data_IF_526094664604
#
_entry.id   IF_526094664604
#
_cell.length_a   1.000
_cell.length_b   1.000
_cell.length_c   1.000
_cell.angle_alpha   90.00
_cell.angle_beta   90.00
_cell.angle_gamma   90.00
#
_symmetry.space_group_name_H-M   'P 1'
#
loop_
_entity.id
_entity.type
_entity.pdbx_description
1 polymer ?
#
# COMPACT_ATOMS: atom_id res chain seq x y z
N UNK A 1 49.71 6.10 12.44
CA UNK A 1 49.64 3.96 12.50
C UNK A 1 49.05 4.67 13.76
N UNK A 2 47.33 3.35 13.80
CA UNK A 2 46.90 3.43 14.78
C UNK A 2 46.99 2.61 15.66
N UNK A 3 47.28 2.79 17.28
CA UNK A 3 47.49 1.88 18.09
C UNK A 3 46.35 1.43 19.16
N UNK A 4 46.59 0.54 19.69
CA UNK A 4 45.20 0.21 20.60
C UNK A 4 45.75 0.83 22.22
N UNK A 5 44.77 0.73 23.38
CA UNK A 5 45.04 0.84 24.69
C UNK A 5 46.20 0.49 25.01
N UNK A 6 46.58 -0.74 24.63
CA UNK A 6 47.74 -0.64 25.45
C UNK A 6 49.14 -1.22 24.31
N UNK A 7 49.63 0.23 23.67
CA UNK A 7 50.19 0.96 22.61
C UNK A 7 50.93 -0.62 21.32
N UNK A 8 49.97 -1.45 21.39
CA UNK A 8 49.56 -2.79 20.16
C UNK A 8 49.25 -1.67 19.08
N UNK A 9 50.19 -2.02 17.85
CA UNK A 9 49.44 -1.61 16.74
C UNK A 9 48.08 -2.41 15.97
N UNK A 10 47.00 -1.19 15.51
CA UNK A 10 45.86 -2.18 14.97
C UNK A 10 46.15 -2.81 13.69
N UNK A 11 45.65 -4.28 14.08
CA UNK A 11 46.07 -5.01 12.64
C UNK A 11 44.62 -5.61 12.30
N UNK A 12 44.26 -6.23 11.07
CA UNK A 12 43.14 -6.89 10.91
C UNK A 12 42.20 -7.60 11.56
N UNK A 13 42.83 -8.30 12.12
CA UNK A 13 41.84 -9.39 13.01
C UNK A 13 41.30 -8.09 14.20
N UNK A 14 41.97 -7.35 14.48
CA UNK A 14 41.04 -6.01 15.62
C UNK A 14 40.06 -5.41 14.61
N UNK A 15 40.17 -4.86 13.60
CA UNK A 15 38.55 -4.26 12.92
C UNK A 15 37.83 -5.60 12.68
N UNK A 16 38.15 -7.03 12.22
CA UNK A 16 37.24 -8.04 11.47
C UNK A 16 36.42 -8.51 12.85
N UNK A 17 37.24 -8.36 14.11
CA UNK A 17 36.94 -9.01 15.23
C UNK A 17 37.15 -10.61 15.27
N UNK A 18 38.40 -10.81 15.01
CA UNK A 18 38.77 -12.64 14.67
C UNK A 18 39.64 -12.63 16.04
N UNK A 19 39.71 -14.17 15.90
CA UNK A 19 40.49 -14.70 16.66
C UNK A 19 40.65 -14.41 18.01
N UNK A 20 41.30 -13.93 19.10
CA UNK A 20 41.06 -13.44 20.29
C UNK A 20 40.01 -11.73 20.50
N UNK A 21 40.13 -11.35 19.01
CA UNK A 21 38.99 -10.17 19.13
C UNK A 21 37.28 -10.18 19.01
N UNK A 22 37.07 -11.54 18.76
CA UNK A 22 35.73 -12.24 18.95
C UNK A 22 34.49 -11.94 20.08
N UNK A 23 35.50 -11.35 21.05
CA UNK A 23 35.03 -10.94 22.82
C UNK A 23 34.60 -9.52 22.22
N UNK A 24 33.41 -8.89 22.10
CA UNK A 24 32.76 -7.71 22.21
C UNK A 24 33.41 -7.01 23.83
N UNK A 25 33.55 -7.56 24.88
CA UNK A 25 34.03 -6.93 26.12
C UNK A 25 35.63 -6.37 25.79
N UNK A 26 36.90 -7.62 25.33
CA UNK A 26 37.73 -7.11 24.90
C UNK A 26 37.75 -5.95 23.61
N UNK A 27 37.13 -5.88 22.55
CA UNK A 27 37.41 -4.85 22.14
C UNK A 27 36.44 -3.69 22.99
N UNK A 28 36.01 -3.47 23.56
CA UNK A 28 35.50 -2.31 24.25
C UNK A 28 36.56 -1.97 25.06
N UNK A 29 36.99 -2.68 25.76
CA UNK A 29 38.61 -2.37 26.74
C UNK A 29 39.59 -1.98 26.05
N UNK A 30 39.65 -2.96 25.07
CA UNK A 30 41.37 -2.77 24.78
C UNK A 30 41.17 -2.03 23.15
N UNK A 31 40.33 -2.08 22.14
CA UNK A 31 40.08 -1.16 21.09
C UNK A 31 40.15 0.52 21.84
N UNK A 32 40.67 1.33 21.21
CA UNK A 32 40.42 2.94 21.58
C UNK A 32 38.47 3.07 20.69
N UNK A 33 38.12 4.15 21.07
CA UNK A 33 37.18 4.41 20.87
C UNK A 33 37.37 5.37 19.53
N UNK A 34 38.24 5.71 19.13
CA UNK A 34 38.24 6.47 18.02
C UNK A 34 38.70 5.11 17.09
N UNK A 35 39.49 4.11 17.59
CA UNK A 35 39.40 3.21 16.12
C UNK A 35 37.86 2.54 15.46
N UNK A 36 37.19 2.21 17.06
CA UNK A 36 35.78 1.78 16.90
C UNK A 36 34.81 2.36 15.86
N UNK A 37 35.12 3.87 16.26
CA UNK A 37 33.89 4.82 15.31
C UNK A 37 34.50 4.57 13.85
N UNK A 38 35.90 4.66 13.72
CA UNK A 38 36.30 4.55 12.33
C UNK A 38 35.46 3.15 11.36
N UNK A 39 35.86 1.91 12.18
CA UNK A 39 35.48 0.61 12.03
C UNK A 39 33.46 0.88 11.17
N UNK A 40 33.10 1.18 12.55
CA UNK A 40 31.74 1.71 12.53
C UNK A 40 31.23 2.91 11.39
N UNK A 41 31.92 3.40 11.12
CA UNK A 41 32.02 4.11 9.93
C UNK A 41 31.93 3.87 8.06
N UNK A 42 33.14 3.01 8.19
CA UNK A 42 33.91 2.11 7.38
C UNK A 42 32.69 1.25 7.06
N UNK A 43 32.32 0.34 7.97
CA UNK A 43 30.88 -0.85 7.73
C UNK A 43 29.99 -0.67 7.24
N UNK A 44 29.50 0.71 7.64
CA UNK A 44 27.85 1.33 7.53
C UNK A 44 28.30 1.97 5.94
N UNK A 45 29.20 2.79 6.06
CA UNK A 45 29.47 2.78 4.33
C UNK A 45 29.31 1.92 3.73
N UNK A 46 29.87 1.01 3.97
CA UNK A 46 30.03 -0.37 3.24
C UNK A 46 28.85 -1.66 2.83
N UNK A 47 27.93 -1.43 4.17
CA UNK A 47 26.63 -1.90 4.52
C UNK A 47 25.98 -1.48 2.96
N UNK A 48 25.77 0.15 2.86
CA UNK A 48 25.18 1.08 1.88
C UNK A 48 25.03 0.68 0.38
N UNK A 49 26.86 -0.10 -0.07
CA UNK A 49 26.95 -0.07 -0.83
C UNK A 49 26.76 -1.58 -1.42
N UNK A 50 26.22 -2.52 -0.50
CA UNK A 50 25.87 -4.19 -0.73
C UNK A 50 24.37 -3.89 -1.38
N UNK A 51 24.65 -4.27 -2.76
CA UNK A 51 23.83 -4.51 -3.65
C UNK A 51 22.64 -5.40 -2.85
N UNK A 52 21.14 -5.93 -3.07
CA UNK A 52 20.20 -6.95 -2.55
C UNK A 52 20.71 -7.31 -4.05
N UNK A 53 20.57 -9.20 -3.69
CA UNK A 53 20.86 -9.77 -4.70
C UNK A 53 19.50 -10.72 -5.30
N UNK A 54 19.74 -10.08 -6.54
CA UNK A 54 18.40 -10.31 -7.80
C UNK A 54 18.79 -9.34 -8.60
N UNK A 55 17.45 -9.58 -9.42
CA UNK A 55 16.77 -8.26 -10.43
C UNK A 55 16.52 -7.48 -10.02
N UNK A 56 17.18 -6.24 -9.82
CA UNK A 56 16.90 -4.93 -9.74
C UNK A 56 15.67 -4.51 -10.95
N UNK A 57 14.75 -3.65 -10.33
CA UNK A 57 13.40 -2.68 -11.07
C UNK A 57 13.59 -1.33 -10.95
N UNK A 58 14.46 -0.92 -12.37
CA UNK A 58 14.62 0.58 -11.92
C UNK A 58 13.39 1.37 -12.02
N UNK A 59 14.00 2.60 -10.73
CA UNK A 59 12.58 3.21 -9.99
C UNK A 59 11.56 3.77 -10.81
N UNK A 60 11.81 3.84 -12.18
CA UNK A 60 11.14 4.37 -13.26
C UNK A 60 9.99 3.45 -13.80
N UNK A 61 10.10 2.16 -13.19
CA UNK A 61 9.22 1.20 -13.52
C UNK A 61 8.46 0.94 -12.54
N UNK A 62 8.72 1.03 -11.24
CA UNK A 62 7.46 0.52 -10.03
C UNK A 62 6.86 1.83 -10.02
N UNK A 63 5.41 1.14 -10.01
CA UNK A 63 3.72 1.38 -10.31
C UNK A 63 3.11 1.07 -8.97
N UNK A 64 2.65 1.81 -8.46
CA UNK A 64 1.54 1.18 -7.24
C UNK A 64 0.45 0.22 -8.06
N UNK A 65 0.35 -1.13 -7.45
CA UNK A 65 -0.61 -1.86 -7.82
C UNK A 65 -1.88 -1.76 -7.20
N UNK A 66 -2.95 -2.51 -8.25
CA UNK A 66 -4.48 -1.42 -7.95
C UNK A 66 -5.04 -1.86 -6.92
N UNK A 67 -4.31 -2.93 -5.67
CA UNK A 67 -4.70 -3.01 -4.26
C UNK A 67 -3.74 -2.88 -3.30
N UNK A 68 -2.60 -2.28 -3.85
CA UNK A 68 -1.42 -2.05 -3.40
C UNK A 68 -1.67 -0.63 -2.17
N UNK A 69 -1.25 -0.73 -0.88
CA UNK A 69 -1.45 0.92 -0.25
C UNK A 69 -0.38 1.44 -0.50
N UNK A 70 -0.78 2.88 -0.61
CA UNK A 70 0.05 4.11 -1.03
C UNK A 70 1.44 4.03 -0.15
N UNK A 71 1.44 3.87 1.01
CA UNK A 71 2.48 3.70 1.98
C UNK A 71 3.17 2.35 1.20
N UNK A 72 2.69 1.45 1.26
CA UNK A 72 3.74 0.57 0.78
C UNK A 72 4.30 0.56 -0.53
N UNK A 73 3.44 0.93 -1.66
CA UNK A 73 4.87 1.39 -2.59
C UNK A 73 5.54 2.61 -2.83
N UNK A 74 5.29 3.71 -1.43
CA UNK A 74 6.15 4.57 -1.16
C UNK A 74 7.12 4.10 -0.91
N UNK A 75 7.22 3.23 0.07
CA UNK A 75 8.44 2.36 0.95
C UNK A 75 9.43 1.42 0.29
N UNK A 76 8.40 0.83 -1.26
CA UNK A 76 9.57 -0.04 -2.21
C UNK A 76 10.32 0.98 -2.80
N UNK A 77 9.60 2.06 -3.38
CA UNK A 77 10.02 3.33 -4.45
C UNK A 77 10.93 4.02 -3.59
N UNK A 78 11.09 4.43 -2.45
CA UNK A 78 12.19 5.42 -1.63
C UNK A 78 13.28 4.31 -1.67
N UNK A 79 12.82 2.83 -0.76
CA UNK A 79 14.27 1.98 -1.40
C UNK A 79 15.30 1.87 -2.70
N UNK A 80 14.57 1.68 -3.79
CA UNK A 80 14.69 1.65 -4.94
C UNK A 80 15.19 3.10 -5.89
N UNK A 81 14.87 4.52 -5.19
CA UNK A 81 15.94 5.71 -5.01
C UNK A 81 16.93 6.12 -4.12
N UNK A 82 17.07 5.38 -3.22
CA UNK A 82 18.14 5.49 -2.32
C UNK A 82 19.39 4.65 -3.25
N UNK A 83 19.08 3.39 -3.62
CA UNK A 83 19.59 2.67 -4.38
C UNK A 83 20.38 3.24 -5.66
N UNK A 84 19.88 4.07 -6.42
CA UNK A 84 20.14 3.78 -7.70
C UNK A 84 20.05 5.23 -8.02
N UNK A 85 20.22 6.66 -7.10
CA UNK A 85 20.06 7.99 -7.10
C UNK A 85 21.27 8.35 -5.99
N UNK A 86 22.37 8.10 -6.56
CA UNK A 86 23.07 8.72 -5.81
C UNK A 86 23.49 10.06 -5.52
N UNK A 87 22.76 11.22 -6.07
CA UNK A 87 22.33 12.38 -5.49
C UNK A 87 21.73 12.47 -4.34
N UNK A 88 22.02 12.20 -3.18
CA UNK A 88 20.98 12.32 -1.75
C UNK A 88 19.96 13.41 -2.31
N UNK A 89 20.66 14.83 -2.45
CA UNK A 89 20.00 16.21 -2.49
C UNK A 89 18.60 15.94 -3.33
N UNK A 90 18.80 15.13 -4.50
CA UNK A 90 17.87 14.55 -5.84
C UNK A 90 16.86 13.49 -4.76
N UNK A 91 16.74 13.11 -3.92
CA UNK A 91 16.41 11.71 -3.86
C UNK A 91 14.96 12.31 -3.70
N UNK A 92 14.71 13.25 -2.73
CA UNK A 92 13.00 13.72 -2.73
C UNK A 92 12.33 14.56 -3.61
N UNK A 93 12.81 14.81 -3.96
CA UNK A 93 12.25 15.24 -5.97
C UNK A 93 12.22 14.52 -6.49
N UNK A 94 12.87 13.47 -6.60
CA UNK A 94 12.48 12.21 -7.52
C UNK A 94 11.37 11.14 -6.77
N UNK A 95 11.46 11.26 -5.20
CA UNK A 95 10.59 9.88 -5.07
C UNK A 95 8.62 11.12 -5.32
N UNK A 96 9.00 11.77 -4.60
CA UNK A 96 7.54 13.17 -4.86
C UNK A 96 6.96 13.15 -6.48
N UNK A 97 8.23 13.19 -7.55
CA UNK A 97 7.31 13.01 -8.16
C UNK A 97 7.28 11.76 -9.10
N UNK A 98 7.76 10.85 -8.69
CA UNK A 98 7.78 9.55 -8.90
C UNK A 98 6.60 9.08 -8.36
N UNK A 99 6.35 9.38 -7.60
CA UNK A 99 5.10 8.69 -6.09
C UNK A 99 3.77 9.56 -7.00
N UNK A 100 3.91 10.60 -7.11
CA UNK A 100 2.30 11.14 -8.45
C UNK A 100 2.24 10.46 -9.34
N UNK A 101 3.20 10.19 -10.19
CA UNK A 101 2.99 9.75 -11.88
C UNK A 101 2.61 8.95 -11.46
N UNK A 102 3.21 7.48 -10.73
CA UNK A 102 2.95 5.76 -10.87
C UNK A 102 1.80 5.58 -9.84
N UNK A 103 1.61 6.33 -9.02
CA UNK A 103 0.11 6.29 -8.03
C UNK A 103 -0.77 5.55 -9.18
N UNK A 104 -1.77 4.52 -8.53
CA UNK A 104 -2.68 3.86 -9.03
C UNK A 104 -3.80 4.62 -9.03
N UNK A 105 -5.26 4.76 -10.01
CA UNK A 105 -6.22 5.37 -10.44
C UNK A 105 -7.18 5.56 -9.39
N UNK A 106 -7.45 4.87 -7.87
CA UNK A 106 -7.81 5.40 -7.39
C UNK A 106 -7.35 6.59 -6.43
N UNK A 107 -5.94 6.00 -5.79
CA UNK A 107 -5.16 7.52 -5.04
C UNK A 107 -5.09 8.69 -6.09
N UNK A 108 -4.67 8.46 -7.35
CA UNK A 108 -5.17 9.54 -8.22
C UNK A 108 -6.21 10.17 -7.94
N UNK A 109 -7.66 9.39 -7.88
CA UNK A 109 -8.69 9.94 -8.17
C UNK A 109 -9.07 10.72 -6.61
N UNK A 110 -8.30 10.10 -5.12
CA UNK A 110 -8.75 10.64 -4.30
C UNK A 110 -7.72 12.06 -4.11
N UNK A 111 -6.60 12.16 -4.99
CA UNK A 111 -5.80 13.63 -5.08
C UNK A 111 -6.60 14.61 -5.52
N UNK A 112 -7.40 14.29 -6.61
CA UNK A 112 -8.60 15.17 -7.04
C UNK A 112 -8.82 16.65 -5.97
N UNK A 113 -9.01 15.83 -4.70
CA UNK A 113 -9.47 16.75 -3.69
C UNK A 113 -8.65 17.69 -2.95
N UNK A 114 -7.51 17.51 -3.04
CA UNK A 114 -6.43 18.66 -3.15
C UNK A 114 -6.38 20.08 -3.63
N UNK A 115 -5.97 20.97 -2.99
CA UNK A 115 -5.92 22.01 -3.61
C UNK A 115 -4.77 21.73 -5.22
N UNK A 116 -4.82 22.74 -6.16
CA UNK A 116 -3.95 23.00 -7.05
C UNK A 116 -2.47 23.86 -6.73
N UNK A 117 -2.69 24.79 -5.96
CA UNK A 117 -1.62 25.84 -5.88
C UNK A 117 -2.27 26.24 -3.99
N UNK A 118 -0.60 25.74 -3.41
CA UNK A 118 0.34 25.14 -3.84
C UNK A 118 0.22 23.88 -4.10
N UNK A 119 1.07 22.95 -4.86
CA UNK A 119 0.77 21.67 -5.43
C UNK A 119 1.05 20.77 -4.85
N UNK A 120 0.05 19.23 -4.52
CA UNK A 120 0.71 18.70 -3.73
C UNK A 120 1.88 18.00 -2.94
N UNK A 121 1.79 17.89 -1.75
CA UNK A 121 2.88 17.12 -1.57
C UNK A 121 3.09 15.49 -1.14
N UNK A 122 3.76 14.72 -1.21
CA UNK A 122 3.39 13.34 -1.22
C UNK A 122 2.96 13.06 0.65
N UNK A 123 3.06 13.46 1.62
CA UNK A 123 2.15 14.07 3.06
C UNK A 123 1.07 14.12 2.22
N UNK A 124 0.31 15.27 1.79
CA UNK A 124 -0.91 15.50 1.56
C UNK A 124 -1.60 14.44 0.60
N UNK A 125 -0.64 13.47 -0.47
CA UNK A 125 -1.34 12.04 -0.84
C UNK A 125 -0.98 11.38 0.01
N UNK A 126 -0.30 10.64 0.52
CA UNK A 126 -0.69 9.80 1.53
C UNK A 126 -1.83 9.71 2.49
N UNK A 127 -1.83 11.49 3.18
CA UNK A 127 -2.76 11.46 3.92
C UNK A 127 -4.68 11.46 3.14
N UNK A 128 -4.85 12.02 2.30
CA UNK A 128 -5.93 11.52 1.45
C UNK A 128 -5.98 10.40 0.74
N UNK A 129 -4.84 9.66 0.67
CA UNK A 129 -5.40 8.31 -0.11
C UNK A 129 -5.37 7.16 1.00
N UNK A 130 -5.06 7.68 2.00
CA UNK A 130 -5.51 6.80 3.48
C UNK A 130 -6.86 7.05 4.05
N UNK A 131 -7.13 8.05 4.13
CA UNK A 131 -8.35 8.53 4.34
C UNK A 131 -9.61 8.03 3.59
N UNK A 132 -9.09 8.17 2.13
CA UNK A 132 -10.76 8.71 0.95
C UNK A 132 -10.66 7.23 0.70
N UNK A 133 -9.55 6.41 -0.02
CA UNK A 133 -9.59 4.75 -1.12
C UNK A 133 -10.68 3.97 -0.33
N UNK A 134 -10.27 3.59 1.09
CA UNK A 134 -10.98 2.79 1.73
C UNK A 134 -12.75 2.97 1.05
N UNK A 135 -13.72 3.93 1.18
CA UNK A 135 -14.40 4.38 1.04
C UNK A 135 -15.29 4.20 -0.22
N UNK A 136 -13.81 4.77 -1.47
CA UNK A 136 -14.20 4.14 -2.94
C UNK A 136 -14.27 3.04 -3.25
N UNK A 137 -13.60 2.21 -2.54
CA UNK A 137 -13.76 0.62 -3.23
C UNK A 137 -15.03 0.29 -2.46
N UNK A 138 -15.69 1.18 -1.62
CA UNK A 138 -16.58 0.41 -0.81
C UNK A 138 -17.95 0.70 -1.46
N UNK A 139 -18.07 2.24 -2.28
CA UNK A 139 -19.53 2.24 -2.80
C UNK A 139 -19.23 1.27 -4.48
N UNK A 140 -17.96 1.09 -5.15
CA UNK A 140 -18.32 0.09 -6.02
C UNK A 140 -18.91 -1.82 -6.21
N UNK A 141 -18.04 -1.65 -4.66
CA UNK A 141 -19.07 -2.93 -4.43
C UNK A 141 -20.62 -2.76 -4.02
N UNK A 142 -21.12 -1.60 -3.27
CA UNK A 142 -22.74 -1.78 -2.90
C UNK A 142 -23.28 -1.41 -4.36
N UNK A 143 -22.41 -0.47 -5.45
CA UNK A 143 -23.46 -0.27 -6.55
C UNK A 143 -23.74 -1.38 -7.12
N UNK A 144 -22.95 -2.21 -7.08
CA UNK A 144 -23.11 -3.77 -7.81
C UNK A 144 -24.01 -4.26 -7.62
N UNK A 145 -24.06 -4.29 -6.00
CA UNK A 145 -25.55 -4.75 -5.50
C UNK A 145 -26.73 -4.37 -5.85
N UNK A 146 -27.01 -2.90 -6.01
CA UNK A 146 -27.77 -2.14 -5.78
C UNK A 146 -28.53 -2.32 -7.75
N UNK A 147 -27.38 -2.45 -8.13
CA UNK A 147 -28.18 -2.74 -9.64
C UNK A 147 -29.00 -4.04 -9.74
N UNK A 148 -28.86 -4.15 -9.00
CA UNK A 148 -30.26 -5.61 -9.10
C UNK A 148 -31.21 -5.69 -7.93
N UNK A 149 -32.06 -4.55 -7.63
CA UNK A 149 -32.41 -4.11 -6.96
C UNK A 149 -34.01 -3.69 -8.06
N UNK A 150 -34.85 -4.67 -8.15
CA UNK A 150 -35.87 -3.73 -8.47
C UNK A 150 -36.57 -2.93 -8.00
N UNK A 151 -37.11 -1.82 -8.53
CA UNK A 151 -37.55 -0.28 -8.14
C UNK A 151 -38.24 -0.68 -7.06
N UNK A 152 -38.58 -0.78 -5.91
CA UNK A 152 -39.79 -0.71 -4.79
C UNK A 152 -40.88 0.63 -4.86
N UNK A 153 -41.52 1.05 -5.29
CA UNK A 153 -42.85 1.61 -5.92
C UNK A 153 -42.91 1.95 -3.97
N UNK A 154 -42.81 3.55 -3.96
CA UNK A 154 -43.65 3.70 -2.48
C UNK A 154 -45.10 4.36 -2.71
N UNK A 155 -45.41 2.97 -1.74
CA UNK A 155 -47.05 3.48 -1.61
C UNK A 155 -47.20 4.66 -0.48
N UNK A 156 -48.06 5.89 -1.15
CA UNK A 156 -48.35 6.71 0.17
C UNK A 156 -49.61 5.99 0.54
N UNK A 157 -49.13 6.30 2.06
CA UNK A 157 -50.16 5.55 2.88
C UNK A 157 -51.30 6.81 2.97
N UNK A 158 -52.15 7.14 2.65
CA UNK A 158 -53.56 8.13 2.30
C UNK A 158 -54.63 7.19 2.86
N UNK A 159 -55.62 6.70 4.02
CA UNK A 159 -56.56 6.39 4.30
C UNK A 159 -57.80 6.23 3.43
N UNK A 160 -58.40 5.47 2.90
CA UNK A 160 -59.39 5.24 1.98
C UNK A 160 -60.67 4.82 2.95
N UNK A 161 -62.28 5.29 2.52
CA UNK A 161 -63.27 4.72 3.16
C UNK A 161 -63.61 4.18 2.33
N UNK A 162 -64.45 2.83 2.48
CA UNK A 162 -64.57 1.40 1.53
C UNK A 162 -65.96 1.32 0.91
N UNK A 163 -65.96 1.27 -0.08
CA UNK A 163 -67.19 0.40 -0.75
C UNK A 163 -66.77 -0.54 -2.23
N UNK A 164 -66.94 -1.24 -2.76
CA UNK A 164 -67.62 -2.56 -2.38
C UNK A 164 -67.06 -3.85 -3.58
N UNK A 165 -66.83 -4.80 -2.96
CA UNK A 165 -66.12 -5.59 -3.79
C UNK A 165 -67.07 -6.53 -5.25
N UNK A 166 -65.87 -6.36 -6.36
CA UNK A 166 -66.64 -7.19 -7.55
C UNK A 166 -66.44 -8.59 -7.58
N UNK A 167 -67.06 -9.77 -8.00
CA UNK A 167 -66.94 -10.88 -7.25
C UNK A 167 -66.04 -11.82 -8.91
N UNK A 168 -65.24 -12.68 -8.18
CA UNK A 168 -64.31 -12.98 -9.27
C UNK A 168 -64.81 -14.19 -9.60
N UNK A 169 -64.35 -14.13 -11.81
CA UNK A 169 -64.85 -14.88 -12.51
C UNK A 169 -64.43 -16.70 -12.38
N UNK A 170 -65.51 -17.14 -12.47
CA UNK A 170 -65.35 -18.33 -12.49
C UNK A 170 -64.07 -19.66 -13.49
N UNK A 171 -63.08 -20.37 -12.22
CA UNK A 171 -62.38 -21.48 -12.20
C UNK A 171 -62.73 -21.72 -13.42
N UNK A 172 -61.84 -21.82 -15.08
CA UNK A 172 -62.03 -22.92 -15.72
C UNK A 172 -61.31 -23.58 -15.54
N UNK A 173 -62.04 -25.22 -14.93
CA UNK A 173 -61.10 -26.19 -14.77
C UNK A 173 -60.31 -26.65 -16.31
N UNK A 174 -59.37 -26.60 -16.58
CA UNK A 174 -58.31 -27.84 -17.22
C UNK A 174 -58.89 -29.45 -16.90
N UNK A 175 -59.15 -29.53 -18.00
CA UNK A 175 -59.65 -31.19 -17.99
C UNK A 175 -58.45 -32.00 -19.15
N UNK A 176 -57.94 -32.89 -19.56
CA UNK A 176 -57.02 -33.55 -20.11
C UNK A 176 -57.72 -34.01 -21.68
N UNK A 177 -56.98 -33.24 -22.69
CA UNK A 177 -57.17 -33.60 -24.02
C UNK A 177 -57.21 -35.11 -24.97
N UNK A 178 -56.84 -35.76 -23.50
CA UNK A 178 -56.33 -37.02 -24.31
C UNK A 178 -57.08 -38.02 -23.73
N UNK A 179 -58.41 -38.02 -22.47
CA UNK A 179 -59.02 -38.78 -21.80
C UNK A 179 -60.50 -38.41 -21.17
N UNK A 180 -60.36 -36.94 -21.29
CA UNK A 180 -61.59 -35.51 -20.88
C UNK A 180 -62.27 -36.01 -19.66
N UNK A 181 -61.09 -36.70 -18.63
CA UNK A 181 -61.56 -36.04 -17.25
C UNK A 181 -61.26 -35.79 -16.43
N UNK A 182 -61.80 -34.86 -15.60
CA UNK A 182 -61.59 -33.86 -14.04
C UNK A 182 -60.46 -34.71 -13.47
N UNK A 183 -58.98 -34.41 -13.34
CA UNK A 183 -58.43 -34.46 -12.23
C UNK A 183 -58.81 -34.24 -10.84
N UNK A 184 -58.70 -35.47 -10.09
CA UNK A 184 -59.42 -35.54 -8.09
C UNK A 184 -57.84 -34.55 -7.86
#
# INVERSE_FOLDING_TARGET
MAVDNNNLLIRLEHVCGDGEWVSALKQAQEIPLAVLEHIKDAASKEFFLIQPNGPFQPYTKIKQLPSEPLVTFVEQLTRAIELQVKNEGAQEQVLEEMALINANEQCKAASLSLPMEPAPTLDDMLHVCTQKVPFMTAHVNHSSRDAFRPPQTAAAADAMPPVPVPQPPPKRRKTCLLCDQAKH
#
